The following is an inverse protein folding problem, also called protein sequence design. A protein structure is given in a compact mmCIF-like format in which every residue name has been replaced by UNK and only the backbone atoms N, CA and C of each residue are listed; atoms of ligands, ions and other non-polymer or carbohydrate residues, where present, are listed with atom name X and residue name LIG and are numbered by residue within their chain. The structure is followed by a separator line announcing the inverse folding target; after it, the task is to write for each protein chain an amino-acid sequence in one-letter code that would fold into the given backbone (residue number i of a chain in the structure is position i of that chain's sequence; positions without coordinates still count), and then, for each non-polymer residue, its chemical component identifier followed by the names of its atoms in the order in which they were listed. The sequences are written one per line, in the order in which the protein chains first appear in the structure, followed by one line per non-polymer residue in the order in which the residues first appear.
data_IF_296820770075
#
_entry.id   IF_296820770075
#
_cell.length_a   1.000
_cell.length_b   1.000
_cell.length_c   1.000
_cell.angle_alpha   90.00
_cell.angle_beta   90.00
_cell.angle_gamma   90.00
#
_symmetry.space_group_name_H-M   'P 1'
#
loop_
_entity.id
_entity.type
_entity.pdbx_description
1 polymer ?
#
# COMPACT_ATOMS: atom_id res chain seq x y z
N UNK A 1 11.69 -3.50 8.60
CA UNK A 1 10.87 -2.89 7.91
C UNK A 1 9.68 -3.59 7.84
N UNK A 2 8.54 -2.43 7.66
CA UNK A 2 7.46 -2.61 8.27
C UNK A 2 6.85 -3.84 8.21
N UNK A 3 6.65 -4.45 7.35
CA UNK A 3 5.41 -5.63 7.13
C UNK A 3 6.36 -6.84 8.44
N UNK A 4 7.68 -7.02 8.55
CA UNK A 4 8.10 -8.09 9.14
C UNK A 4 8.18 -7.59 10.92
N UNK A 5 7.88 -6.25 11.15
CA UNK A 5 7.85 -5.64 12.47
C UNK A 5 6.32 -5.54 12.88
N UNK A 6 5.44 -5.41 11.91
CA UNK A 6 4.43 -4.98 12.63
C UNK A 6 3.28 -5.67 11.50
N UNK A 7 3.12 -6.55 10.55
CA UNK A 7 2.66 -7.30 9.72
C UNK A 7 1.22 -6.69 8.98
N UNK A 8 1.74 -5.53 9.09
CA UNK A 8 0.11 -4.40 8.16
C UNK A 8 1.05 -3.20 7.51
N UNK A 9 1.25 -2.57 6.48
CA UNK A 9 1.20 -1.66 6.17
C UNK A 9 0.40 -1.04 5.29
N UNK A 10 0.29 0.60 5.23
CA UNK A 10 -0.46 1.29 4.81
C UNK A 10 0.10 2.07 3.58
N UNK A 11 -0.28 2.42 2.21
CA UNK A 11 -0.11 3.54 1.83
C UNK A 11 -1.24 3.81 0.71
N UNK A 12 -1.21 5.14 1.23
CA UNK A 12 -2.46 6.06 0.40
C UNK A 12 -1.61 6.97 -0.87
N UNK A 13 -2.52 6.70 -1.99
CA UNK A 13 -1.79 7.50 -2.94
C UNK A 13 -2.80 8.20 -3.49
N UNK A 14 -2.32 9.76 -4.15
CA UNK A 14 -3.71 10.46 -4.94
C UNK A 14 -2.91 10.71 -6.49
N UNK A 15 -3.79 10.41 -7.60
CA UNK A 15 -3.61 10.44 -8.66
C UNK A 15 -2.97 9.29 -9.31
N UNK A 16 -3.59 9.05 -10.92
CA UNK A 16 -2.77 7.79 -11.28
C UNK A 16 -1.45 7.15 -10.92
N UNK A 17 -0.79 8.31 -11.45
CA UNK A 17 0.92 8.28 -11.03
C UNK A 17 1.40 7.59 -9.73
N UNK A 18 0.92 8.35 -8.89
CA UNK A 18 1.41 8.02 -7.30
C UNK A 18 0.95 6.51 -7.20
N UNK A 19 -0.56 5.78 -7.60
CA UNK A 19 -1.32 4.87 -7.56
C UNK A 19 -0.08 3.87 -7.95
N UNK A 20 0.27 4.03 -9.63
CA UNK A 20 0.97 3.18 -9.81
C UNK A 20 2.50 2.95 -9.49
N UNK A 21 3.11 4.05 -8.96
CA UNK A 21 4.06 3.83 -8.15
C UNK A 21 4.32 3.30 -6.66
N UNK A 22 3.03 3.52 -6.33
CA UNK A 22 2.93 3.08 -4.55
C UNK A 22 2.48 1.20 -5.20
N UNK A 23 1.75 0.67 -6.09
CA UNK A 23 1.82 -0.45 -6.28
C UNK A 23 3.10 -1.16 -7.02
N UNK A 24 3.95 -0.81 -7.99
CA UNK A 24 4.74 -1.35 -8.13
C UNK A 24 5.54 -1.25 -7.22
N UNK A 25 5.82 -0.37 -6.25
CA UNK A 25 6.86 -0.46 -4.85
C UNK A 25 5.81 -1.83 -4.14
N UNK A 26 4.74 -1.76 -3.78
CA UNK A 26 3.85 -3.55 -3.33
C UNK A 26 4.56 -4.39 -3.84
N UNK A 27 4.59 -4.52 -5.41
CA UNK A 27 5.33 -5.78 -6.32
C UNK A 27 6.50 -5.67 -5.79
N UNK A 28 7.58 -5.10 -5.61
CA UNK A 28 8.54 -5.32 -5.51
C UNK A 28 9.09 -6.10 -3.90
N UNK A 29 7.91 -5.46 -3.20
CA UNK A 29 8.33 -5.56 -1.58
C UNK A 29 7.90 -7.38 -1.73
N UNK A 30 6.62 -7.37 -1.95
CA UNK A 30 6.10 -9.01 -2.19
C UNK A 30 7.25 -9.79 -2.66
N UNK A 31 7.77 -9.63 -3.71
CA UNK A 31 8.81 -10.46 -4.24
C UNK A 31 9.75 -10.58 -3.43
N UNK A 32 10.45 -9.58 -2.29
CA UNK A 32 11.63 -9.55 -0.99
C UNK A 32 10.55 -10.68 -0.05
N UNK A 33 9.60 -10.36 0.47
CA UNK A 33 8.87 -11.16 1.32
C UNK A 33 8.81 -12.52 1.32
N UNK A 34 8.61 -12.84 -0.22
CA UNK A 34 8.15 -14.63 -1.00
C UNK A 34 9.96 -15.14 -0.61
N UNK A 35 10.67 -14.83 -0.73
CA UNK A 35 12.38 -14.69 -1.27
C UNK A 35 12.43 -15.06 0.31
N UNK A 36 11.68 -14.31 1.23
CA UNK A 36 11.62 -15.07 2.98
C UNK A 36 10.64 -15.74 3.33
N UNK A 37 9.58 -16.52 2.42
CA UNK A 37 8.77 -17.03 3.09
C UNK A 37 7.55 -17.22 3.29
N UNK A 38 7.31 -15.06 3.34
CA UNK A 38 6.43 -14.61 3.97
C UNK A 38 5.47 -14.17 2.99
N UNK A 39 4.10 -15.04 2.87
CA UNK A 39 3.34 -14.33 1.78
C UNK A 39 2.00 -13.30 2.54
N UNK A 40 2.24 -12.25 1.25
CA UNK A 40 1.36 -11.17 2.12
C UNK A 40 0.31 -11.23 0.73
N UNK A 41 -0.94 -9.95 1.15
CA UNK A 41 -2.17 -9.50 0.17
C UNK A 41 -1.95 -8.13 -0.05
N UNK A 42 -2.70 -7.52 -1.15
CA UNK A 42 -3.00 -6.23 -0.86
C UNK A 42 -4.33 -6.29 -1.23
N UNK A 43 -5.05 -5.27 -0.31
CA UNK A 43 -6.31 -4.91 -0.46
C UNK A 43 -6.99 -3.54 -0.66
N UNK A 44 -6.92 -2.93 -1.63
CA UNK A 44 -7.37 -2.03 -2.19
C UNK A 44 -8.60 -1.28 -1.60
N UNK A 45 -8.64 0.47 -1.27
CA UNK A 45 -9.76 0.80 -1.04
C UNK A 45 -9.92 2.72 -0.95
N UNK A 46 -11.12 2.83 -1.38
CA UNK A 46 -11.43 3.83 -2.08
C UNK A 46 -11.32 4.76 -0.23
N UNK A 47 -10.44 6.00 0.04
CA UNK A 47 -10.73 6.92 0.87
C UNK A 47 -10.37 8.01 0.55
N UNK A 48 -11.23 9.09 1.50
CA UNK A 48 -11.59 10.75 1.41
C UNK A 48 -10.38 11.02 2.34
N UNK A 49 -9.51 11.92 1.96
CA UNK A 49 -8.63 12.78 3.02
C UNK A 49 -8.20 14.09 2.36
N UNK A 50 -8.24 14.59 3.84
CA UNK A 50 -8.29 16.51 3.65
C UNK A 50 -6.48 16.96 3.56
N UNK A 51 -6.44 17.69 2.15
CA UNK A 51 -5.47 18.01 1.98
C UNK A 51 -5.23 19.46 1.19
N UNK A 52 -5.05 20.61 2.22
CA UNK A 52 -4.96 21.88 1.91
C UNK A 52 -6.65 22.67 2.27
N UNK A 53 -7.30 21.88 3.04
CA UNK A 53 -8.95 22.30 3.82
C UNK A 53 -9.62 21.73 2.27
N UNK A 54 -9.25 21.12 1.67
CA UNK A 54 -10.27 20.23 0.08
C UNK A 54 -10.15 18.31 0.92
N UNK A 55 -11.52 17.91 0.46
CA UNK A 55 -11.45 16.73 0.17
C UNK A 55 -10.99 16.22 -1.41
N UNK A 56 -10.09 15.15 -1.00
CA UNK A 56 -9.66 14.24 -2.18
C UNK A 56 -9.62 13.08 -1.89
N UNK A 57 -10.49 12.24 -3.13
CA UNK A 57 -10.96 10.69 -2.50
C UNK A 57 -9.40 10.24 -3.43
N UNK A 58 -8.42 9.16 -2.29
CA UNK A 58 -7.25 8.64 -2.43
C UNK A 58 -7.47 7.43 -2.96
N UNK A 59 -6.74 6.47 -3.05
CA UNK A 59 -6.56 5.40 -2.96
C UNK A 59 -5.77 4.76 -1.69
N UNK A 60 -6.51 3.76 -0.72
CA UNK A 60 -5.58 3.06 0.23
C UNK A 60 -5.34 1.50 -0.11
N UNK A 61 -3.81 1.12 0.12
CA UNK A 61 -3.35 -0.16 -0.48
C UNK A 61 -3.37 -0.82 0.74
N UNK A 62 -3.97 -1.24 1.52
CA UNK A 62 -3.48 -2.31 2.70
C UNK A 62 -2.74 -3.38 2.33
N UNK A 63 -1.60 -3.53 2.81
CA UNK A 63 -0.46 -5.22 2.78
C UNK A 63 -0.56 -5.86 4.08
N UNK A 64 -0.56 -6.97 3.74
CA UNK A 64 -0.69 -7.91 5.23
C UNK A 64 -0.23 -8.93 4.72
N UNK A 65 0.05 -9.78 6.00
CA UNK A 65 0.34 -11.58 5.89
C UNK A 65 -1.48 -11.89 5.21
N UNK A 66 -0.99 -12.99 4.26
CA UNK A 66 -2.61 -14.01 4.18
C UNK A 66 -2.90 -14.69 5.52
#
# INVERSE_FOLDING_TARGET
GVIREVNRAEVQAIGAGAVNQALKAIVIAKGYLQEEGVEVVCDPEFVDVAIDGQERTAIRLVVSPR
#
